data_IF_789007175241
#
_entry.id   IF_789007175241
#
_cell.length_a   1.000
_cell.length_b   1.000
_cell.length_c   1.000
_cell.angle_alpha   90.00
_cell.angle_beta   90.00
_cell.angle_gamma   90.00
#
_symmetry.space_group_name_H-M   'P 1'
#
loop_
_entity.id
_entity.type
_entity.pdbx_description
1 polymer ?
#
# COMPACT_ATOMS: atom_id res chain seq x y z
N UNK A 1 -31.51 -2.66 9.47
CA UNK A 1 -30.07 -2.45 10.08
C UNK A 1 -30.71 -1.97 11.53
N UNK A 2 -31.88 -2.62 12.12
CA UNK A 2 -32.15 -1.32 13.49
C UNK A 2 -32.69 -2.21 14.57
N UNK A 3 -31.89 -3.77 14.49
CA UNK A 3 -32.03 -4.05 15.78
C UNK A 3 -31.44 -4.41 17.02
N UNK A 4 -30.01 -3.64 17.05
CA UNK A 4 -29.39 -3.48 18.18
C UNK A 4 -29.22 -2.03 18.94
N UNK A 5 -30.02 -1.26 18.29
CA UNK A 5 -30.38 -0.05 19.22
C UNK A 5 -31.47 0.02 20.68
N UNK A 6 -32.16 -1.03 20.45
CA UNK A 6 -33.19 -1.81 21.79
C UNK A 6 -32.85 -2.35 22.22
N UNK A 7 -31.78 -2.99 22.51
CA UNK A 7 -30.82 -4.22 23.25
C UNK A 7 -30.79 -3.23 24.69
N UNK A 8 -30.85 -4.09 25.84
CA UNK A 8 -30.42 -3.22 27.19
C UNK A 8 -28.60 -3.52 27.20
N UNK A 9 -28.34 -2.62 28.05
CA UNK A 9 -26.58 -2.28 27.98
C UNK A 9 -26.27 -4.05 28.81
N UNK A 10 -27.09 -4.31 29.68
CA UNK A 10 -26.92 -5.52 30.84
C UNK A 10 -27.31 -6.82 29.36
N UNK A 11 -27.87 -6.94 28.72
CA UNK A 11 -27.70 -7.54 27.30
C UNK A 11 -26.85 -7.91 26.51
N UNK A 12 -26.66 -6.58 26.18
CA UNK A 12 -25.29 -6.53 25.05
C UNK A 12 -24.05 -7.14 25.71
N UNK A 13 -23.65 -6.67 27.45
CA UNK A 13 -22.48 -7.51 28.21
C UNK A 13 -22.47 -9.21 28.01
N UNK A 14 -24.04 -9.11 28.33
CA UNK A 14 -24.39 -10.82 28.58
C UNK A 14 -24.07 -11.60 27.23
N UNK A 15 -24.01 -11.40 25.85
CA UNK A 15 -24.03 -11.65 24.69
C UNK A 15 -22.50 -11.87 24.27
N UNK A 16 -22.05 -10.62 25.17
CA UNK A 16 -20.77 -10.69 24.53
C UNK A 16 -19.44 -11.62 25.06
N UNK A 17 -19.86 -11.68 26.43
CA UNK A 17 -19.04 -12.74 27.54
C UNK A 17 -19.89 -14.01 27.07
N UNK A 18 -20.84 -14.51 26.81
CA UNK A 18 -21.06 -15.89 26.31
C UNK A 18 -20.62 -16.21 25.15
N UNK A 19 -20.17 -15.41 24.08
CA UNK A 19 -19.20 -15.48 22.42
C UNK A 19 -18.11 -15.56 22.88
N UNK A 20 -17.76 -15.14 24.29
CA UNK A 20 -16.09 -15.35 24.26
C UNK A 20 -15.45 -16.77 25.23
N UNK A 21 -14.45 -16.58 24.34
CA UNK A 21 -13.50 -18.00 25.00
C UNK A 21 -12.73 -17.74 25.47
N UNK A 22 -11.67 -18.21 26.60
CA UNK A 22 -10.47 -18.28 27.03
C UNK A 22 -9.45 -17.88 25.71
N UNK A 23 -8.32 -17.55 26.08
CA UNK A 23 -8.01 -15.73 27.02
C UNK A 23 -8.85 -14.83 27.07
N UNK A 24 -9.91 -14.13 26.09
CA UNK A 24 -10.35 -13.52 26.12
C UNK A 24 -11.61 -12.68 26.96
N UNK A 25 -12.10 -14.21 27.26
CA UNK A 25 -13.01 -14.28 28.50
C UNK A 25 -12.58 -13.94 29.97
N UNK A 26 -11.71 -14.01 30.18
CA UNK A 26 -10.15 -13.92 31.33
C UNK A 26 -10.15 -12.03 31.40
N UNK A 27 -10.06 -11.44 30.53
CA UNK A 27 -9.93 -10.30 30.47
C UNK A 27 -10.94 -9.44 30.81
N UNK A 28 -12.13 -10.24 30.31
CA UNK A 28 -14.00 -9.17 30.35
C UNK A 28 -13.50 -10.09 32.23
N UNK A 29 -13.76 -10.47 32.16
CA UNK A 29 -13.35 -11.09 33.85
C UNK A 29 -12.93 -10.26 34.84
N UNK A 30 -11.64 -10.04 34.78
CA UNK A 30 -11.00 -9.27 35.70
C UNK A 30 -11.06 -7.50 35.10
N UNK A 31 -11.48 -7.25 34.11
CA UNK A 31 -12.17 -5.74 33.58
C UNK A 31 -13.34 -5.72 34.39
N UNK A 32 -14.35 -6.51 35.03
CA UNK A 32 -15.40 -6.49 35.65
C UNK A 32 -15.37 -6.17 37.24
N UNK A 33 -14.01 -7.10 37.47
CA UNK A 33 -13.68 -7.11 39.05
C UNK A 33 -13.28 -5.85 39.34
N UNK A 34 -12.63 -5.00 38.53
CA UNK A 34 -11.74 -3.20 38.54
C UNK A 34 -13.01 -2.78 38.34
N UNK A 35 -14.23 -2.60 37.04
CA UNK A 35 -15.28 -1.62 37.15
C UNK A 35 -15.95 -2.63 36.74
N UNK A 36 -17.07 -2.62 37.75
CA UNK A 36 -18.25 -3.24 37.90
C UNK A 36 -19.36 -2.74 36.92
N UNK A 37 -19.60 -1.49 36.65
CA UNK A 37 -20.39 -0.42 35.96
C UNK A 37 -19.80 -0.28 33.87
N UNK A 38 -18.67 -1.39 33.95
CA UNK A 38 -17.81 -1.56 32.50
C UNK A 38 -19.09 -1.71 31.22
N UNK A 39 -19.05 -0.94 30.26
CA UNK A 39 -20.16 -1.11 29.43
C UNK A 39 -19.81 -1.91 28.19
N UNK A 40 -20.65 -2.05 27.17
CA UNK A 40 -20.17 -3.26 26.32
C UNK A 40 -19.02 -2.22 25.32
N UNK A 41 -18.99 -1.46 25.33
CA UNK A 41 -18.04 -0.54 25.01
C UNK A 41 -16.61 -0.46 25.72
N UNK A 42 -16.61 -0.70 26.98
CA UNK A 42 -15.06 -0.43 27.79
C UNK A 42 -14.74 -2.47 27.57
N UNK A 43 -15.81 -3.38 27.43
CA UNK A 43 -15.30 -5.31 26.98
C UNK A 43 -14.63 -4.82 25.51
N UNK A 44 -15.49 -4.21 24.61
CA UNK A 44 -14.66 -4.04 23.74
C UNK A 44 -13.27 -3.57 23.40
N UNK A 45 -12.79 -2.54 23.96
CA UNK A 45 -11.62 -1.45 24.27
C UNK A 45 -10.77 -2.57 25.04
N UNK A 46 -11.10 -3.13 26.04
CA UNK A 46 -10.26 -4.13 26.75
C UNK A 46 -9.59 -5.34 25.67
N UNK A 47 -10.84 -5.56 25.08
CA UNK A 47 -10.28 -7.04 23.90
C UNK A 47 -9.37 -6.37 22.94
N UNK A 48 -9.59 -5.03 22.62
CA UNK A 48 -8.64 -4.34 21.74
C UNK A 48 -7.35 -3.81 22.26
N UNK A 49 -7.33 -3.82 23.39
CA UNK A 49 -6.17 -3.47 24.24
C UNK A 49 -5.14 -4.87 24.76
N UNK A 50 -5.71 -5.96 24.75
CA UNK A 50 -5.48 -7.27 24.87
C UNK A 50 -5.12 -8.34 23.66
N UNK A 51 -5.60 -8.19 22.27
CA UNK A 51 -5.51 -8.59 21.73
C UNK A 51 -5.60 -7.78 20.21
N UNK A 52 -5.70 -6.76 20.09
CA UNK A 52 -5.42 -5.50 19.11
C UNK A 52 -4.22 -5.63 18.43
N UNK A 53 -3.64 -4.96 17.64
CA UNK A 53 -2.66 -4.43 16.96
C UNK A 53 -2.16 -3.12 17.80
N UNK A 54 -0.75 -3.69 18.27
CA UNK A 54 -0.23 -2.41 18.87
C UNK A 54 0.14 -0.94 17.94
N UNK A 55 0.42 -1.53 16.97
CA UNK A 55 0.78 -0.61 15.79
C UNK A 55 0.08 0.35 14.92
N UNK A 56 0.21 1.71 15.15
CA UNK A 56 -0.44 3.07 14.82
C UNK A 56 -0.88 3.21 13.68
N UNK A 57 -2.00 3.63 13.45
CA UNK A 57 -2.60 4.02 11.69
C UNK A 57 -1.27 4.12 10.62
N UNK A 58 -0.32 5.42 11.40
CA UNK A 58 1.01 5.62 10.23
C UNK A 58 1.62 4.25 10.10
N UNK A 59 2.14 3.73 10.95
CA UNK A 59 3.22 2.51 10.67
C UNK A 59 2.57 1.20 9.83
N UNK A 60 1.02 0.94 9.99
CA UNK A 60 0.36 0.38 8.98
C UNK A 60 -0.01 0.68 8.08
N UNK A 61 0.25 1.94 7.69
CA UNK A 61 0.27 2.28 6.45
C UNK A 61 1.72 2.72 5.52
N UNK A 62 2.50 2.82 6.62
CA UNK A 62 3.93 2.56 5.44
C UNK A 62 4.00 1.21 5.11
N UNK A 63 3.46 -0.02 6.32
CA UNK A 63 3.16 -1.61 5.84
C UNK A 63 2.70 -1.84 4.43
N UNK A 64 1.35 -1.26 4.06
CA UNK A 64 0.71 -1.11 3.18
C UNK A 64 0.83 -0.57 1.90
N UNK A 65 1.82 0.47 2.15
CA UNK A 65 2.89 0.89 0.59
C UNK A 65 3.82 0.37 0.38
N UNK A 66 4.39 -0.61 1.49
CA UNK A 66 5.51 -1.43 0.96
C UNK A 66 5.04 -3.27 0.31
N UNK A 67 3.72 -2.94 0.62
CA UNK A 67 3.08 -4.89 -0.06
C UNK A 67 3.31 -4.13 -1.74
N UNK A 68 3.93 -5.53 -2.18
CA UNK A 68 3.84 -6.00 -3.50
C UNK A 68 3.44 -7.41 -3.80
N UNK A 69 2.99 -7.39 -4.75
CA UNK A 69 2.58 -9.24 -5.45
C UNK A 69 4.12 -10.07 -5.17
N UNK A 70 4.07 -11.63 -4.87
CA UNK A 70 5.54 -12.08 -4.63
C UNK A 70 5.07 -12.73 -6.03
N UNK A 71 6.42 -13.08 -6.57
CA UNK A 71 6.80 -14.57 -7.77
C UNK A 71 5.40 -15.37 -7.47
N UNK A 72 5.61 -15.04 -8.48
CA UNK A 72 3.99 -16.40 -8.66
C UNK A 72 2.72 -15.91 -7.81
N UNK A 73 2.52 -15.17 -7.01
CA UNK A 73 1.13 -15.20 -6.98
C UNK A 73 0.00 -14.37 -7.87
N UNK A 74 -0.84 -14.94 -7.80
CA UNK A 74 -2.17 -14.46 -8.69
C UNK A 74 -2.48 -12.98 -8.43
N UNK A 75 -2.32 -12.32 -9.08
CA UNK A 75 -3.08 -10.44 -9.17
C UNK A 75 -4.14 -10.85 -7.90
N UNK A 76 -5.44 -11.29 -7.89
CA UNK A 76 -6.60 -11.57 -7.11
C UNK A 76 -5.83 -11.72 -5.56
N UNK A 77 -4.44 -12.73 -5.84
CA UNK A 77 -4.25 -13.09 -4.38
C UNK A 77 -3.44 -12.02 -3.81
N UNK A 78 -2.95 -10.94 -4.15
CA UNK A 78 -2.13 -9.84 -3.96
C UNK A 78 -3.17 -8.98 -3.35
N UNK A 79 -4.11 -8.86 -4.27
CA UNK A 79 -5.48 -8.05 -3.99
C UNK A 79 -5.76 -8.04 -2.73
N UNK A 80 -6.22 -8.99 -2.53
CA UNK A 80 -7.00 -10.25 -1.42
C UNK A 80 -6.01 -9.99 -0.22
N UNK A 81 -4.52 -10.00 0.43
CA UNK A 81 -4.09 -9.56 1.26
C UNK A 81 -3.64 -8.39 1.27
N UNK A 82 -3.52 -7.25 0.31
CA UNK A 82 -4.06 -5.85 0.05
C UNK A 82 -4.80 -5.39 0.47
N UNK A 83 -5.91 -5.45 0.28
CA UNK A 83 -7.36 -5.44 1.09
C UNK A 83 -7.05 -6.02 2.47
N UNK A 84 -7.01 -6.90 3.18
CA UNK A 84 -6.68 -6.95 4.64
C UNK A 84 -5.90 -6.07 4.93
N UNK A 85 -4.94 -5.80 4.84
CA UNK A 85 -4.04 -4.60 5.61
C UNK A 85 -4.28 -3.80 5.48
N UNK A 86 -5.45 -3.53 4.18
CA UNK A 86 -6.33 -1.38 4.36
C UNK A 86 -7.53 -1.67 5.23
N UNK A 87 -7.89 -2.93 5.70
CA UNK A 87 -8.88 -2.72 6.92
C UNK A 87 -8.11 -2.72 8.20
N UNK A 88 -7.08 -2.96 8.06
CA UNK A 88 -6.01 -2.64 9.25
C UNK A 88 -6.23 -0.99 9.54
N UNK A 89 -5.56 -0.89 8.69
CA UNK A 89 -5.15 1.03 8.31
C UNK A 89 -6.33 1.80 8.40
N UNK A 90 -7.49 1.36 7.99
CA UNK A 90 -9.19 1.65 8.39
C UNK A 90 -9.33 1.99 9.45
N UNK A 91 -9.47 0.77 10.23
CA UNK A 91 -9.70 0.35 11.39
C UNK A 91 -8.39 1.79 12.81
N UNK A 92 -7.56 1.79 12.40
CA UNK A 92 -6.51 2.22 13.28
C UNK A 92 -6.51 3.88 12.27
N UNK A 93 -7.05 4.20 11.77
CA UNK A 93 -7.35 5.77 10.82
C UNK A 93 -6.23 6.25 10.20
N UNK A 94 -5.89 5.20 9.63
CA UNK A 94 -4.62 6.11 8.94
C UNK A 94 -4.53 6.03 7.26
N UNK A 95 -6.55 5.96 7.02
CA UNK A 95 -6.47 6.57 5.31
C UNK A 95 -8.14 6.85 5.78
N UNK A 96 -8.48 7.88 5.10
CA UNK A 96 -9.66 8.82 5.25
C UNK A 96 -11.08 7.89 4.44
N UNK A 97 -12.01 7.08 4.87
CA UNK A 97 -12.65 6.46 4.60
C UNK A 97 -12.90 7.15 2.82
N UNK A 98 -13.28 8.25 2.63
CA UNK A 98 -13.61 8.61 1.11
C UNK A 98 -12.59 8.27 0.66
N UNK A 99 -11.22 8.08 0.77
CA UNK A 99 -9.92 7.64 0.08
C UNK A 99 -9.69 6.82 -0.17
N UNK A 100 -10.37 5.85 0.25
CA UNK A 100 -10.33 4.25 0.03
C UNK A 100 -10.18 3.41 -0.87
N UNK A 101 -11.31 3.93 -1.84
CA UNK A 101 -11.24 3.01 -3.04
C UNK A 101 -9.83 3.61 -4.03
N UNK A 102 -9.61 4.99 -3.84
CA UNK A 102 -8.51 5.06 -4.74
C UNK A 102 -7.18 4.70 -3.84
N UNK A 103 -6.75 4.57 -2.60
CA UNK A 103 -5.70 4.37 -2.22
C UNK A 103 -5.63 2.86 -2.48
N UNK A 104 -6.13 1.87 -2.41
CA UNK A 104 -6.53 0.26 -2.83
C UNK A 104 -6.55 0.51 -4.09
N UNK A 105 -6.57 0.88 -5.11
CA UNK A 105 -6.67 0.94 -6.77
C UNK A 105 -5.35 1.64 -7.00
N UNK A 106 -4.70 2.66 -6.46
CA UNK A 106 -3.47 3.10 -6.70
C UNK A 106 -2.20 1.91 -6.25
N UNK A 107 -2.12 1.66 -4.70
CA UNK A 107 -1.24 0.50 -4.19
C UNK A 107 -1.33 -0.37 -4.88
N UNK A 108 -2.69 -0.82 -5.43
CA UNK A 108 -2.31 -2.52 -6.42
C UNK A 108 -1.87 -2.38 -7.36
N UNK A 109 -2.01 -1.51 -8.40
CA UNK A 109 -1.28 -0.67 -9.72
C UNK A 109 0.05 -0.58 -9.50
N UNK A 110 0.71 -0.36 -8.44
CA UNK A 110 2.36 0.25 -8.41
C UNK A 110 2.48 -0.81 -7.32
N UNK A 111 1.56 -2.06 -6.79
CA UNK A 111 2.54 -3.55 -6.05
C UNK A 111 2.47 -4.40 -7.25
N UNK A 112 2.04 -4.33 -8.22
CA UNK A 112 1.80 -5.91 -9.13
C UNK A 112 3.14 -5.89 -9.94
N UNK A 113 3.17 -7.13 -10.05
CA UNK A 113 4.38 -7.59 -11.26
C UNK A 113 3.45 -7.21 -12.13
N UNK A 114 4.56 -7.03 -13.65
CA UNK A 114 4.68 -6.73 -14.46
C UNK A 114 3.34 -7.53 -15.14
N UNK A 115 2.42 -6.56 -15.45
CA UNK A 115 1.29 -7.08 -16.39
C UNK A 115 0.38 -5.68 -17.07
N UNK A 116 1.29 -5.23 -18.09
CA UNK A 116 1.00 -3.71 -19.17
C UNK A 116 -0.44 -3.80 -19.19
N UNK A 117 -0.76 -5.07 -19.75
CA UNK A 117 -2.25 -4.69 -20.19
C UNK A 117 -3.24 -4.32 -19.34
N UNK A 118 -2.94 -5.14 -17.94
CA UNK A 118 -3.97 -5.00 -16.87
C UNK A 118 -3.93 -3.67 -16.26
N UNK A 119 -2.66 -3.39 -15.76
CA UNK A 119 -2.06 -2.25 -15.61
C UNK A 119 -2.69 -0.98 -16.22
N UNK A 120 -2.67 -1.17 -17.49
CA UNK A 120 -3.05 0.04 -18.52
C UNK A 120 -4.53 -0.13 -18.18
N UNK A 121 -5.27 -1.10 -18.57
CA UNK A 121 -6.35 -1.25 -18.45
C UNK A 121 -7.49 -0.58 -16.99
N UNK A 122 -6.63 -0.55 -16.21
CA UNK A 122 -6.97 -0.01 -14.35
C UNK A 122 -6.15 1.66 -14.32
N UNK A 123 -5.10 2.06 -14.64
CA UNK A 123 -4.98 3.35 -15.53
C UNK A 123 -5.90 4.14 -16.02
N UNK A 124 -6.39 3.80 -17.11
CA UNK A 124 -7.40 4.45 -17.35
C UNK A 124 -8.35 4.59 -16.70
N UNK A 125 -8.97 3.71 -15.84
CA UNK A 125 -9.99 3.78 -14.83
C UNK A 125 -9.99 4.20 -13.66
N UNK A 126 -8.34 4.94 -13.42
CA UNK A 126 -8.14 5.63 -12.56
C UNK A 126 -7.98 7.61 -13.17
N UNK A 127 -7.49 7.17 -13.97
CA UNK A 127 -7.98 8.60 -14.96
C UNK A 127 -9.13 9.25 -15.32
N UNK A 128 -10.57 8.31 -15.28
CA UNK A 128 -12.09 8.36 -15.41
C UNK A 128 -12.48 8.92 -14.00
N UNK A 129 -11.73 8.96 -12.96
CA UNK A 129 -12.43 9.11 -11.39
C UNK A 129 -13.27 8.05 -11.35
N UNK A 130 -13.44 6.80 -11.70
CA UNK A 130 -14.01 5.98 -11.57
C UNK A 130 -13.86 5.18 -10.20
N UNK A 131 -14.49 5.27 -8.74
CA UNK A 131 -14.19 4.72 -7.57
C UNK A 131 -14.44 3.60 -7.50
N UNK A 132 -13.54 2.65 -7.63
CA UNK A 132 -13.69 1.07 -7.73
C UNK A 132 -13.59 0.31 -6.27
N UNK A 133 -14.60 0.31 -5.80
CA UNK A 133 -14.81 -0.61 -4.81
C UNK A 133 -14.03 -1.77 -5.10
N UNK A 134 -13.58 -2.61 -3.47
CA UNK A 134 -12.80 -4.35 -3.72
C UNK A 134 -13.57 -5.06 -4.24
N UNK A 135 -14.68 -4.95 -4.67
CA UNK A 135 -15.41 -6.18 -5.17
C UNK A 135 -15.22 -5.83 -6.94
N UNK A 136 -15.49 -4.47 -7.20
CA UNK A 136 -15.76 -4.61 -8.32
C UNK A 136 -14.12 -4.68 -9.04
N UNK A 137 -13.05 -4.20 -8.56
CA UNK A 137 -11.72 -4.53 -8.82
C UNK A 137 -11.67 -6.08 -8.82
N UNK A 138 -11.93 -6.44 -7.84
CA UNK A 138 -11.48 -7.89 -7.70
C UNK A 138 -12.49 -8.91 -8.96
N UNK A 139 -13.22 -8.39 -9.38
CA UNK A 139 -13.79 -8.69 -10.54
C UNK A 139 -13.32 -8.48 -11.75
N UNK A 140 -13.29 -7.30 -11.91
CA UNK A 140 -11.71 -6.93 -13.32
C UNK A 140 -10.56 -7.89 -13.36
N UNK A 141 -10.29 -8.29 -12.12
CA UNK A 141 -8.85 -8.75 -12.47
C UNK A 141 -9.30 -10.21 -12.47
N UNK A 142 -10.23 -11.03 -11.73
CA UNK A 142 -10.48 -12.31 -11.80
C UNK A 142 -11.12 -12.66 -13.31
N UNK A 143 -11.51 -11.93 -14.42
CA UNK A 143 -11.94 -11.60 -15.56
C UNK A 143 -10.44 -11.62 -16.43
N UNK A 144 -10.06 -10.98 -16.35
CA UNK A 144 -8.48 -11.06 -16.76
C UNK A 144 -7.36 -12.34 -16.66
N UNK A 145 -7.60 -12.61 -15.47
CA UNK A 145 -6.68 -13.87 -15.23
C UNK A 145 -7.32 -15.24 -15.97
N UNK A 146 -8.81 -15.10 -16.06
CA UNK A 146 -9.15 -16.38 -16.57
C UNK A 146 -8.69 -16.40 -18.50
N UNK A 147 -9.07 -15.01 -18.24
CA UNK A 147 -8.49 -14.92 -20.40
C UNK A 147 -7.42 -15.35 -20.67
N UNK A 148 -6.26 -14.50 -19.57
CA UNK A 148 -4.78 -15.54 -19.87
C UNK A 148 -5.13 -16.82 -19.92
N UNK A 149 -5.23 -17.28 -18.58
CA UNK A 149 -5.54 -18.52 -18.96
C UNK A 149 -5.62 -19.84 -19.95
N UNK A 150 -7.11 -19.27 -20.65
CA UNK A 150 -7.21 -19.36 -21.61
C UNK A 150 -6.48 -19.34 -23.10
N UNK A 151 -5.66 -18.31 -22.81
CA UNK A 151 -4.81 -17.94 -24.26
C UNK A 151 -3.93 -18.63 -23.86
N UNK A 152 -3.38 -18.54 -23.41
CA UNK A 152 -2.03 -20.13 -22.53
C UNK A 152 -2.09 -21.19 -22.86
N UNK A 153 -3.83 -21.86 -22.69
CA UNK A 153 -4.31 -23.43 -22.42
C UNK A 153 -4.17 -23.34 -24.67
N UNK A 154 -4.71 -22.22 -24.94
CA UNK A 154 -5.04 -22.16 -26.64
C UNK A 154 -3.62 -22.75 -27.51
N UNK A 155 -2.51 -22.00 -26.84
CA UNK A 155 -1.20 -21.72 -27.06
C UNK A 155 -0.64 -23.06 -26.77
N UNK A 156 -1.01 -23.80 -25.92
CA UNK A 156 -0.36 -25.27 -25.75
C UNK A 156 -1.03 -26.24 -26.48
N UNK A 157 -2.03 -26.27 -27.11
CA UNK A 157 -2.81 -27.12 -28.20
C UNK A 157 -2.65 -26.49 -29.25
N UNK A 158 -2.00 -25.92 -29.75
CA UNK A 158 -1.97 -25.43 -31.34
C UNK A 158 -0.20 -26.22 -31.53
N UNK A 159 0.76 -26.87 -30.74
CA UNK A 159 1.84 -26.99 -31.29
C UNK A 159 2.03 -28.01 -32.09
N UNK A 160 3.31 -27.22 -33.14
CA UNK A 160 4.47 -27.79 -33.81
C UNK A 160 5.47 -28.07 -33.18
N UNK A 161 6.19 -29.24 -32.80
CA UNK A 161 7.51 -28.98 -31.96
C UNK A 161 8.35 -27.91 -31.89
N UNK A 162 8.47 -27.29 -32.70
CA UNK A 162 9.97 -26.64 -33.29
C UNK A 162 9.68 -24.78 -32.68
N UNK A 163 8.69 -24.63 -32.02
CA UNK A 163 8.91 -23.57 -31.49
C UNK A 163 8.20 -23.31 -30.02
N UNK A 164 9.06 -24.46 -29.79
CA UNK A 164 8.79 -25.20 -28.01
C UNK A 164 9.52 -24.10 -27.21
N UNK A 165 9.70 -22.89 -27.42
CA UNK A 165 10.55 -22.13 -26.71
C UNK A 165 9.46 -21.00 -27.05
N UNK A 166 8.23 -20.70 -26.31
CA UNK A 166 8.10 -19.38 -25.81
C UNK A 166 8.88 -19.02 -24.27
N UNK A 167 9.57 -17.95 -24.10
CA UNK A 167 10.19 -17.74 -23.09
C UNK A 167 8.81 -17.87 -22.05
N UNK A 168 8.62 -18.44 -20.98
CA UNK A 168 8.44 -18.56 -19.62
C UNK A 168 9.86 -17.10 -19.54
N UNK A 169 9.51 -16.21 -18.58
CA UNK A 169 10.51 -15.29 -18.60
C UNK A 169 11.74 -16.18 -17.46
N UNK A 170 12.44 -16.73 -18.22
CA UNK A 170 13.41 -17.12 -17.23
C UNK A 170 13.59 -16.26 -16.35
N UNK A 171 13.94 -16.22 -14.74
CA UNK A 171 14.80 -15.41 -14.12
C UNK A 171 15.71 -15.06 -14.84
N UNK A 172 16.21 -13.54 -15.51
CA UNK A 172 16.96 -13.20 -15.92
C UNK A 172 18.23 -12.87 -14.64
N UNK A 173 18.90 -14.09 -14.42
CA UNK A 173 20.05 -14.46 -13.96
C UNK A 173 21.40 -13.74 -15.10
N UNK A 174 21.23 -12.59 -14.62
CA UNK A 174 22.57 -12.29 -14.84
C UNK A 174 23.11 -11.18 -14.22
N UNK A 175 24.10 -10.61 -13.58
CA UNK A 175 25.47 -11.61 -13.12
C UNK A 175 25.51 -10.69 -11.28
N UNK A 176 25.47 -11.07 -10.50
CA UNK A 176 26.15 -10.63 -9.26
C UNK A 176 24.81 -10.23 -8.46
N UNK A 177 24.30 -11.04 -7.89
CA UNK A 177 23.21 -11.22 -6.64
C UNK A 177 24.93 -11.09 -5.96
N UNK A 178 25.75 -10.21 -5.30
CA UNK A 178 26.15 -9.82 -4.35
C UNK A 178 25.74 -10.19 -3.51
N UNK A 179 26.30 -11.37 -2.31
CA UNK A 179 25.87 -11.23 -1.28
C UNK A 179 26.00 -10.19 -0.20
N UNK A 180 24.67 -10.09 0.41
CA UNK A 180 24.13 -8.87 1.10
C UNK A 180 24.59 -9.77 2.49
N UNK A 181 26.12 -9.65 2.65
CA UNK A 181 27.19 -9.47 3.98
C UNK A 181 26.91 -8.27 4.51
N UNK A 182 26.47 -7.98 5.65
CA UNK A 182 26.95 -6.62 6.10
C UNK A 182 26.95 -5.82 5.94
N UNK A 183 26.35 -4.47 5.70
CA UNK A 183 27.39 -3.55 5.35
C UNK A 183 26.25 -1.88 5.04
N UNK A 184 26.17 -0.69 5.09
CA UNK A 184 24.91 0.83 5.24
C UNK A 184 24.63 0.81 4.29
N UNK A 185 23.62 0.50 4.21
CA UNK A 185 22.42 0.49 2.80
C UNK A 185 22.30 2.02 2.30
N UNK A 186 23.32 2.86 1.35
CA UNK A 186 23.00 3.68 0.84
C UNK A 186 21.70 3.73 -0.52
N UNK A 187 20.40 3.63 0.25
CA UNK A 187 19.23 3.67 -0.75
C UNK A 187 19.75 5.30 -1.38
N UNK A 188 19.29 5.98 -2.64
CA UNK A 188 18.80 7.23 -3.06
C UNK A 188 17.85 7.87 -2.50
N UNK A 189 18.25 8.27 -1.53
CA UNK A 189 17.50 9.78 -0.67
C UNK A 189 16.95 10.27 -1.63
N UNK A 190 15.76 10.94 -1.71
CA UNK A 190 15.57 11.68 -2.09
C UNK A 190 15.60 13.25 -1.75
N UNK A 191 15.98 13.59 -3.47
CA UNK A 191 17.00 15.22 -3.54
C UNK A 191 16.22 16.83 -2.41
N UNK A 192 14.41 16.27 -1.38
CA UNK A 192 14.05 17.07 -1.26
C UNK A 192 13.12 17.07 0.53
N UNK A 193 12.78 17.74 0.75
CA UNK A 193 12.70 17.66 2.30
C UNK A 193 11.24 17.45 2.69
N UNK A 194 11.43 16.82 3.72
CA UNK A 194 9.68 15.46 3.77
C UNK A 194 8.83 16.76 4.29
N UNK A 195 9.26 18.11 5.30
CA UNK A 195 8.41 18.94 5.69
C UNK A 195 7.97 19.63 4.15
N UNK A 196 8.25 20.13 3.79
CA UNK A 196 8.03 21.52 2.36
C UNK A 196 8.15 21.41 0.91
N UNK A 197 8.67 19.66 1.16
CA UNK A 197 8.81 19.58 -0.72
C UNK A 197 9.74 20.12 -1.04
N UNK A 198 10.73 21.05 -0.75
CA UNK A 198 11.80 21.97 -1.68
C UNK A 198 13.12 20.91 -1.54
N UNK A 199 13.45 21.38 -2.57
CA UNK A 199 14.85 20.44 -2.44
C UNK A 199 16.36 21.38 -2.04
N UNK A 200 17.16 20.87 -1.42
CA UNK A 200 18.26 21.87 -1.21
C UNK A 200 18.80 21.61 0.59
N UNK A 201 17.65 21.19 1.01
CA UNK A 201 17.74 20.84 2.38
C UNK A 201 16.73 20.05 2.99
N UNK A 202 17.09 19.13 4.29
CA UNK A 202 15.63 18.00 4.86
C UNK A 202 15.31 18.63 6.58
N UNK A 203 14.04 18.10 6.61
CA UNK A 203 13.30 18.65 7.58
C UNK A 203 13.69 18.89 8.21
N UNK A 204 14.87 18.66 9.09
CA UNK A 204 15.72 19.15 10.28
C UNK A 204 15.84 20.41 10.23
N UNK A 205 16.69 21.16 9.18
CA UNK A 205 16.79 22.48 9.09
C UNK A 205 16.07 23.59 7.98
N UNK A 206 14.52 22.83 7.98
CA UNK A 206 13.25 23.43 7.17
C UNK A 206 12.70 24.73 8.49
N UNK A 207 12.71 26.18 7.77
CA UNK A 207 12.18 27.22 7.81
C UNK A 207 11.10 27.24 7.39
N UNK A 208 10.37 26.81 5.83
CA UNK A 208 9.37 26.74 5.56
C UNK A 208 8.09 26.41 6.34
N UNK A 209 6.81 26.53 6.04
CA UNK A 209 5.89 25.87 6.04
C UNK A 209 5.81 24.43 5.57
N UNK A 210 4.60 24.00 6.49
CA UNK A 210 4.67 22.19 5.52
C UNK A 210 3.38 22.06 4.68
N UNK A 211 3.98 21.73 3.53
CA UNK A 211 3.28 21.01 2.38
C UNK A 211 3.34 19.89 1.65
N UNK A 212 2.27 19.40 2.34
CA UNK A 212 2.28 17.54 2.13
C UNK A 212 2.05 17.65 0.64
N UNK A 213 1.45 18.45 0.24
CA UNK A 213 1.21 18.19 -1.74
C UNK A 213 2.11 18.17 -2.39
N UNK A 214 3.22 19.15 -2.05
CA UNK A 214 4.55 19.09 -3.03
C UNK A 214 5.31 17.89 -2.74
N UNK A 215 5.23 17.44 -1.56
CA UNK A 215 6.13 16.53 -0.67
C UNK A 215 5.67 15.39 -1.65
N UNK A 216 4.21 15.07 -1.66
CA UNK A 216 3.85 13.66 -2.29
C UNK A 216 4.13 13.79 -3.70
N UNK A 217 3.75 14.70 -4.16
CA UNK A 217 4.15 15.20 -5.52
C UNK A 217 5.67 14.85 -6.22
N UNK A 218 6.95 14.98 -5.40
CA UNK A 218 7.84 15.08 -5.80
C UNK A 218 8.00 13.56 -5.20
N UNK A 219 7.46 12.68 -4.13
CA UNK A 219 7.89 11.60 -4.17
C UNK A 219 6.89 10.54 -4.78
N UNK A 220 6.11 11.27 -5.87
CA UNK A 220 5.48 9.96 -6.77
C UNK A 220 6.70 10.38 -7.82
N UNK A 221 7.02 11.55 -8.01
CA UNK A 221 8.24 11.83 -9.22
C UNK A 221 9.38 10.92 -9.26
N UNK A 222 9.99 10.86 -7.98
CA UNK A 222 11.18 10.09 -7.63
C UNK A 222 10.99 8.74 -7.70
N UNK A 223 9.76 8.19 -7.19
CA UNK A 223 9.44 6.65 -7.52
C UNK A 223 9.27 6.22 -8.66
N UNK A 224 8.71 7.27 -8.94
CA UNK A 224 7.89 6.79 -11.10
C UNK A 224 9.45 6.94 -11.72
N UNK A 225 10.50 7.60 -11.36
CA UNK A 225 11.92 7.36 -12.47
C UNK A 225 11.63 8.36 -13.36
N UNK A 226 10.83 9.47 -13.48
CA UNK A 226 10.97 10.84 -14.79
C UNK A 226 12.45 11.52 -14.11
N UNK A 227 13.12 11.46 -15.17
CA UNK A 227 14.36 12.40 -15.62
C UNK A 227 13.98 14.15 -15.62
N UNK A 228 14.30 14.36 -14.56
CA UNK A 228 14.09 15.92 -14.38
C UNK A 228 14.47 16.78 -15.73
N UNK A 229 13.23 17.13 -15.86
CA UNK A 229 14.01 18.43 -16.86
C UNK A 229 14.35 20.11 -16.66
N UNK A 230 15.41 19.68 -16.22
CA UNK A 230 16.07 20.93 -16.04
C UNK A 230 15.90 21.76 -16.71
N UNK A 231 14.79 23.03 -16.65
CA UNK A 231 14.50 24.37 -17.09
C UNK A 231 15.74 24.52 -17.14
N UNK A 232 16.31 24.92 -18.00
CA UNK A 232 17.36 25.81 -18.30
C UNK A 232 17.30 26.78 -18.10
N UNK A 233 17.47 28.02 -17.02
CA UNK A 233 17.58 29.45 -16.82
C UNK A 233 18.59 30.18 -17.37
N UNK A 234 18.58 30.70 -18.95
CA UNK A 234 19.11 31.97 -18.94
C UNK A 234 21.10 31.80 -19.17
N UNK A 235 21.51 32.47 -20.11
CA UNK A 235 22.70 32.74 -20.07
C UNK A 235 23.25 33.77 -19.34
N UNK A 236 24.02 33.33 -18.24
CA UNK A 236 24.54 34.78 -17.36
C UNK A 236 26.53 34.27 -17.89
N UNK A 237 27.13 35.50 -18.97
CA UNK A 237 27.89 35.93 -18.60
C UNK A 237 29.30 35.36 -18.10
N UNK A 238 29.78 34.80 -18.98
CA UNK A 238 31.77 33.93 -18.97
C UNK A 238 32.29 35.69 -18.88
N UNK A 239 32.65 36.28 -18.02
CA UNK A 239 34.12 37.16 -18.01
C UNK A 239 34.97 36.29 -18.32
N UNK A 240 36.39 36.25 -19.20
CA UNK A 240 37.38 36.49 -19.40
C UNK A 240 38.13 36.75 -19.50
N UNK A 241 38.78 37.35 -18.21
CA UNK A 241 39.97 38.10 -18.43
C UNK A 241 41.00 37.12 -19.12
N UNK A 242 41.99 37.49 -20.13
CA UNK A 242 43.04 36.95 -20.88
C UNK A 242 43.86 37.70 -20.92
N UNK A 243 45.46 37.49 -20.09
CA UNK A 243 46.74 38.64 -20.45
C UNK A 243 47.65 37.36 -21.10
N UNK A 244 48.08 38.35 -21.45
CA UNK A 244 49.59 37.43 -22.13
C UNK A 244 49.56 37.17 -23.84
N UNK A 245 50.14 37.68 -24.26
CA UNK A 245 51.20 37.66 -24.87
C UNK A 245 51.59 39.44 -25.86
#
# INVERSE_FOLDING_TARGET
>A
MEEWTQISEAEKRKRIREALRPPASRIITDLKQDLPGATARDYFAALEAAFGTTESGEELLIQYHCMMQKEGDKPSTYLSRLQTKLRQVIRKGGISPENVNSARLRQFVKGLLFDEMLITSLHLRVAENDALGYISLLKIVRRYEEKLEGEVKALMLVGNPQTAQYPVPAPVMTPEYRQWTSGPTRHPSPNFCFRCGRTGHISRNCSNEADVQEVNRKLIKFVMGQPEQENSRGPLRGGTQGSDQ
#
